data_IF_418057721436
#
_entry.id   IF_418057721436
#
_cell.length_a   1.000
_cell.length_b   1.000
_cell.length_c   1.000
_cell.angle_alpha   90.00
_cell.angle_beta   90.00
_cell.angle_gamma   90.00
#
_symmetry.space_group_name_H-M   'P 1'
#
loop_
_entity.id
_entity.type
_entity.pdbx_description
1 polymer ?
#
# COMPACT_ATOMS: atom_id res chain seq x y z
N UNK A 1 -10.36 -4.56 17.45
CA UNK A 1 -11.07 -5.39 16.03
C UNK A 1 -11.84 -5.97 17.36
N UNK A 2 -11.13 -7.20 17.82
CA UNK A 2 -11.76 -8.09 18.51
C UNK A 2 -12.85 -7.95 19.55
N UNK A 3 -12.18 -7.42 20.37
CA UNK A 3 -12.88 -6.28 21.85
C UNK A 3 -14.20 -5.61 21.28
N UNK A 4 -14.25 -5.11 20.23
CA UNK A 4 -15.38 -4.33 19.39
C UNK A 4 -16.45 -5.12 18.60
N UNK A 5 -16.05 -6.33 18.91
CA UNK A 5 -16.65 -7.85 18.40
C UNK A 5 -17.18 -7.63 16.90
N UNK A 6 -16.41 -6.95 16.15
CA UNK A 6 -16.21 -6.97 14.30
C UNK A 6 -16.30 -8.12 13.83
N UNK A 7 -16.86 -8.89 12.95
CA UNK A 7 -16.83 -10.16 12.03
C UNK A 7 -15.53 -9.50 10.87
N UNK A 8 -14.25 -10.01 11.02
CA UNK A 8 -13.25 -9.76 10.20
C UNK A 8 -12.39 -10.95 10.91
N UNK A 9 -11.66 -11.34 9.37
CA UNK A 9 -10.91 -12.23 9.21
C UNK A 9 -9.31 -11.62 8.11
N UNK A 10 -8.24 -12.18 8.64
CA UNK A 10 -7.00 -12.23 7.47
C UNK A 10 -7.25 -13.47 6.46
N UNK A 11 -7.56 -13.26 4.89
CA UNK A 11 -8.72 -14.03 4.22
C UNK A 11 -7.42 -14.44 3.47
N UNK A 12 -6.09 -14.25 3.02
CA UNK A 12 -5.57 -14.83 2.33
C UNK A 12 -3.77 -15.12 2.43
N UNK A 13 -3.33 -15.97 2.20
CA UNK A 13 -1.79 -15.61 2.57
C UNK A 13 -1.30 -16.24 3.89
N UNK A 14 -2.48 -17.08 4.15
CA UNK A 14 -2.19 -17.11 5.87
C UNK A 14 -0.78 -18.55 5.96
N UNK A 15 -0.21 -18.81 4.96
CA UNK A 15 0.55 -19.49 5.00
C UNK A 15 2.31 -18.51 5.69
N UNK A 16 2.35 -17.53 5.18
CA UNK A 16 3.17 -16.33 5.85
C UNK A 16 2.43 -15.49 6.46
N UNK A 17 1.40 -15.87 7.18
CA UNK A 17 0.88 -14.48 8.16
C UNK A 17 1.68 -14.01 9.18
N UNK A 18 2.88 -14.73 9.89
CA UNK A 18 3.67 -13.92 10.82
C UNK A 18 4.80 -12.53 10.14
N UNK A 19 4.58 -12.97 8.73
CA UNK A 19 5.75 -12.31 8.48
C UNK A 19 4.89 -10.57 7.54
N UNK A 20 3.39 -10.89 7.80
CA UNK A 20 2.31 -9.98 7.53
C UNK A 20 1.92 -9.17 8.72
N UNK A 21 2.14 -10.24 9.81
CA UNK A 21 1.97 -9.29 11.14
C UNK A 21 3.13 -8.26 11.73
N UNK A 22 4.44 -9.08 11.36
CA UNK A 22 5.53 -7.91 11.62
C UNK A 22 5.56 -7.27 10.54
N UNK A 23 5.03 -6.60 9.68
CA UNK A 23 5.36 -5.59 8.98
C UNK A 23 6.10 -5.64 7.68
N UNK A 24 6.66 -7.23 7.24
CA UNK A 24 7.26 -7.71 6.22
C UNK A 24 6.66 -7.88 4.81
N UNK A 25 5.02 -8.00 5.02
CA UNK A 25 4.20 -8.16 4.07
C UNK A 25 2.85 -7.46 4.32
N UNK A 26 2.37 -7.18 3.47
CA UNK A 26 0.95 -6.65 3.36
C UNK A 26 -0.52 -7.09 4.55
N UNK A 27 -0.84 -6.95 5.08
CA UNK A 27 -2.33 -7.76 5.81
C UNK A 27 -3.44 -7.46 5.58
N UNK A 28 -3.73 -8.52 4.50
CA UNK A 28 -5.25 -8.54 3.47
C UNK A 28 -6.05 -9.14 4.71
N UNK A 29 -7.22 -7.75 5.08
CA UNK A 29 -8.06 -8.26 6.10
C UNK A 29 -9.43 -8.21 5.02
N UNK A 30 -10.37 -9.19 5.66
CA UNK A 30 -11.93 -8.90 4.88
C UNK A 30 -12.53 -8.64 6.38
N UNK A 31 -13.49 -7.96 6.10
CA UNK A 31 -14.65 -7.52 7.23
C UNK A 31 -15.88 -7.19 6.42
N UNK A 32 -16.46 -7.26 7.25
CA UNK A 32 -17.91 -7.04 7.43
C UNK A 32 -18.38 -5.51 6.99
N UNK A 33 -18.78 -5.03 5.72
CA UNK A 33 -19.13 -3.92 5.11
C UNK A 33 -19.75 -3.20 6.12
N UNK A 34 -20.52 -3.69 6.99
CA UNK A 34 -21.80 -2.94 7.60
C UNK A 34 -21.13 -2.20 8.68
N UNK A 35 -19.98 -2.68 9.22
CA UNK A 35 -19.16 -2.32 10.07
C UNK A 35 -18.18 -1.36 9.55
N UNK A 36 -18.22 -0.80 8.58
CA UNK A 36 -17.22 -0.02 7.96
C UNK A 36 -16.87 1.25 9.03
N UNK A 37 -17.58 1.54 9.18
CA UNK A 37 -17.63 3.30 9.91
C UNK A 37 -17.03 2.97 11.02
N UNK A 38 -17.36 1.91 12.08
CA UNK A 38 -16.67 1.51 13.31
C UNK A 38 -15.31 1.30 13.42
N UNK A 39 -15.13 0.75 12.03
CA UNK A 39 -13.91 -0.20 11.80
C UNK A 39 -12.94 1.18 11.49
N UNK A 40 -13.38 2.03 10.73
CA UNK A 40 -12.54 3.81 10.30
C UNK A 40 -11.88 4.50 11.47
N UNK A 41 -13.09 4.82 12.76
CA UNK A 41 -12.75 5.19 13.81
C UNK A 41 -11.63 4.13 14.62
N UNK A 42 -11.79 3.00 14.70
CA UNK A 42 -10.86 1.73 15.74
C UNK A 42 -9.23 2.59 15.11
N UNK A 43 -9.11 2.39 13.59
CA UNK A 43 -8.36 2.18 12.54
C UNK A 43 -7.61 3.70 12.94
N UNK A 44 -8.27 5.08 13.23
CA UNK A 44 -7.69 6.02 13.35
C UNK A 44 -7.33 6.15 14.92
N UNK A 45 -7.70 5.53 16.01
CA UNK A 45 -7.62 5.75 17.04
C UNK A 45 -5.83 4.65 17.34
N UNK A 46 -5.88 3.78 16.44
CA UNK A 46 -4.56 2.95 16.64
C UNK A 46 -3.52 3.77 15.99
N UNK A 47 -3.82 4.58 15.21
CA UNK A 47 -2.72 5.17 14.30
C UNK A 47 -2.53 4.82 13.15
N UNK A 48 -4.33 4.18 12.32
CA UNK A 48 -3.77 4.08 11.12
C UNK A 48 -4.70 5.13 10.49
N UNK A 49 -3.83 5.41 9.24
CA UNK A 49 -3.51 6.24 8.24
C UNK A 49 -4.15 6.04 7.03
N UNK A 50 -5.56 6.85 6.00
CA UNK A 50 -6.10 6.06 5.04
C UNK A 50 -4.94 6.37 3.98
N UNK A 51 -4.76 5.77 2.89
CA UNK A 51 -4.16 6.11 2.16
C UNK A 51 -4.93 6.10 0.50
N UNK A 52 -5.02 6.99 -0.03
CA UNK A 52 -5.58 6.81 -1.87
C UNK A 52 -4.47 6.56 -2.80
N UNK A 53 -5.30 5.08 -3.44
CA UNK A 53 -4.46 5.00 -5.15
C UNK A 53 -4.98 5.10 -5.57
N UNK A 54 -3.91 5.44 -6.80
CA UNK A 54 -4.51 6.40 -8.05
C UNK A 54 -5.44 5.82 -8.52
N UNK A 55 -6.68 6.21 -9.69
CA UNK A 55 -7.56 6.24 -10.20
C UNK A 55 -7.62 5.09 -11.02
N UNK A 56 -6.49 4.76 -11.45
CA UNK A 56 -5.91 3.68 -12.77
C UNK A 56 -5.55 2.29 -11.53
N UNK A 57 -5.26 2.46 -10.43
CA UNK A 57 -4.86 1.18 -10.03
C UNK A 57 -5.95 1.07 -8.63
N UNK A 58 -6.80 1.52 -8.60
CA UNK A 58 -8.32 1.70 -7.47
C UNK A 58 -8.51 0.86 -7.82
N UNK A 59 -9.05 -0.02 -6.39
CA UNK A 59 -9.73 -1.39 -6.25
C UNK A 59 -11.16 -1.07 -5.99
N UNK A 60 -12.43 -1.51 -6.30
CA UNK A 60 -13.75 -0.67 -5.56
C UNK A 60 -13.80 -1.98 -4.06
N UNK A 61 -14.99 -0.64 -3.56
CA UNK A 61 -14.90 -1.41 -2.02
C UNK A 61 -13.41 -2.16 -1.33
N UNK A 62 -12.04 -1.72 -1.93
CA UNK A 62 -10.93 -1.69 -1.02
C UNK A 62 -9.91 -0.47 -0.33
N UNK A 63 -9.89 -0.39 1.07
CA UNK A 63 -9.00 0.80 1.82
C UNK A 63 -7.49 0.71 1.70
N UNK A 64 -7.15 0.90 0.93
CA UNK A 64 -5.51 1.09 1.80
C UNK A 64 -4.95 2.01 3.01
N UNK A 65 -4.39 0.98 4.50
CA UNK A 65 -3.77 1.64 5.48
C UNK A 65 -2.84 1.76 5.49
N UNK A 66 -2.06 2.66 6.18
CA UNK A 66 -0.75 2.39 6.57
C UNK A 66 -0.32 3.13 8.09
N UNK A 67 0.41 2.24 8.82
CA UNK A 67 0.60 2.74 10.21
C UNK A 67 2.08 2.56 10.35
N UNK A 68 2.56 3.55 11.22
CA UNK A 68 3.77 3.64 12.07
C UNK A 68 3.86 2.50 13.16
N UNK A 69 4.56 1.49 13.23
CA UNK A 69 5.09 0.52 14.59
C UNK A 69 6.18 1.18 14.88
N UNK A 70 5.92 2.17 16.41
CA UNK A 70 6.67 2.84 16.91
C UNK A 70 8.08 2.31 17.56
N UNK A 71 7.71 0.90 18.12
CA UNK A 71 9.18 -0.02 18.08
C UNK A 71 9.88 -0.12 17.15
N UNK A 72 9.46 -0.72 15.93
CA UNK A 72 10.61 -1.29 14.94
C UNK A 72 10.93 -0.67 13.87
N UNK A 73 10.29 1.15 13.80
CA UNK A 73 10.25 1.82 12.63
C UNK A 73 10.00 1.47 11.55
N UNK A 74 9.24 0.23 11.30
CA UNK A 74 8.46 -0.53 10.50
C UNK A 74 7.20 0.33 9.75
N UNK A 75 6.64 0.64 8.32
CA UNK A 75 5.40 0.32 8.03
C UNK A 75 4.83 -0.42 7.72
N UNK A 76 3.80 -0.64 8.81
CA UNK A 76 2.57 -1.84 8.53
C UNK A 76 1.14 -0.89 7.66
N UNK A 77 1.04 -2.10 6.39
CA UNK A 77 0.33 -1.56 5.47
C UNK A 77 -1.00 -2.67 5.64
N UNK A 78 -2.02 -2.12 5.90
CA UNK A 78 -3.29 -2.81 5.76
C UNK A 78 -4.30 -2.47 4.37
N UNK A 79 -4.63 -4.03 3.90
CA UNK A 79 -5.30 -3.81 2.45
C UNK A 79 -6.64 -4.34 3.44
N UNK A 80 -7.62 -3.26 3.34
CA UNK A 80 -8.89 -3.52 3.91
C UNK A 80 -10.13 -3.90 2.50
N UNK A 81 -10.13 -5.22 2.80
CA UNK A 81 -11.61 -5.98 1.35
C UNK A 81 -12.53 -5.73 2.25
N UNK A 82 -13.73 -4.94 1.47
CA UNK A 82 -15.32 -4.93 2.10
C UNK A 82 -15.85 -5.78 0.94
N UNK A 83 -15.06 -6.20 0.02
CA UNK A 83 -15.58 -7.31 -0.74
C UNK A 83 -14.75 -8.04 -1.33
N UNK A 84 -15.01 -9.50 -2.22
CA UNK A 84 -14.11 -10.25 -2.56
C UNK A 84 -13.54 -9.96 -4.03
N UNK A 85 -13.02 -8.83 -4.35
CA UNK A 85 -12.57 -8.62 -5.91
C UNK A 85 -11.39 -9.31 -6.68
N UNK A 86 -11.52 -10.30 -7.53
CA UNK A 86 -10.89 -11.30 -8.08
C UNK A 86 -10.90 -10.29 -9.45
N UNK A 87 -9.59 -10.83 -10.24
CA UNK A 87 -9.22 -10.44 -11.66
C UNK A 87 -7.64 -10.23 -12.12
N UNK A 88 -7.35 -9.88 -12.93
CA UNK A 88 -5.94 -9.74 -13.22
C UNK A 88 -5.37 -8.38 -13.07
N UNK A 89 -4.03 -7.82 -13.00
CA UNK A 89 -3.55 -6.99 -12.54
C UNK A 89 -4.13 -5.80 -13.10
N UNK A 90 -4.56 -5.64 -14.33
CA UNK A 90 -5.20 -4.52 -14.96
C UNK A 90 -6.77 -4.34 -14.35
N UNK A 91 -7.49 -5.31 -14.07
CA UNK A 91 -8.93 -4.93 -13.88
C UNK A 91 -9.62 -6.39 -13.24
N UNK A 92 -9.67 -5.67 -11.70
CA UNK A 92 -10.55 -6.69 -10.81
C UNK A 92 -11.86 -6.76 -11.41
N UNK A 93 -12.10 -7.32 -12.04
CA UNK A 93 -13.18 -7.99 -13.21
C UNK A 93 -14.90 -8.25 -12.50
N UNK A 94 -14.28 -9.40 -11.05
CA UNK A 94 -15.00 -10.39 -10.54
C UNK A 94 -15.07 -9.87 -8.98
N UNK A 95 -16.35 -10.12 -8.65
CA UNK A 95 -16.87 -9.62 -7.13
C UNK A 95 -17.05 -11.40 -6.56
N UNK A 96 -16.59 -11.71 -5.96
CA UNK A 96 -16.86 -13.28 -5.34
C UNK A 96 -17.99 -13.05 -4.27
N UNK A 97 -19.26 -13.60 -4.40
CA UNK A 97 -20.49 -13.42 -3.79
C UNK A 97 -20.15 -14.22 -2.22
N UNK A 98 -18.83 -14.38 -1.98
CA UNK A 98 -18.66 -15.36 -0.28
C UNK A 98 -18.08 -14.65 0.81
N UNK A 99 -17.90 -13.81 0.85
CA UNK A 99 -17.46 -12.85 1.98
C UNK A 99 -18.66 -13.33 3.29
N UNK A 100 -19.89 -13.48 3.02
CA UNK A 100 -20.30 -13.96 4.16
C UNK A 100 -19.84 -15.45 4.47
N UNK A 101 -19.66 -16.14 3.93
CA UNK A 101 -19.23 -17.55 4.25
C UNK A 101 -17.82 -17.69 4.55
N UNK A 102 -16.72 -16.96 3.97
CA UNK A 102 -15.47 -16.54 4.31
C UNK A 102 -15.56 -16.57 6.24
N UNK A 103 -16.21 -14.58 6.00
CA UNK A 103 -16.23 -14.54 7.64
C UNK A 103 -17.03 -15.72 8.33
N UNK A 104 -18.02 -15.86 8.12
CA UNK A 104 -18.56 -17.12 9.12
C UNK A 104 -17.81 -18.39 9.60
N UNK A 105 -17.02 -19.09 8.44
CA UNK A 105 -16.08 -20.11 8.29
C UNK A 105 -14.59 -19.55 9.17
N UNK A 106 -14.24 -18.68 10.08
CA UNK A 106 -13.03 -18.04 10.42
C UNK A 106 -13.05 -18.57 11.23
N UNK A 107 -11.29 -18.78 11.51
CA UNK A 107 -11.01 -19.54 12.47
C UNK A 107 -10.15 -18.86 13.11
N UNK A 108 -10.16 -18.59 14.24
CA UNK A 108 -9.50 -18.16 15.47
C UNK A 108 -7.68 -18.37 15.37
N UNK A 109 -6.88 -18.11 14.80
CA UNK A 109 -5.37 -18.36 15.02
C UNK A 109 -4.86 -18.24 16.44
N UNK A 110 -4.43 -18.60 17.03
CA UNK A 110 -3.94 -18.69 18.52
C UNK A 110 -2.85 -18.06 18.68
N UNK A 111 -1.62 -18.48 17.63
CA UNK A 111 -0.55 -17.94 17.06
C UNK A 111 -0.20 -16.83 17.41
N UNK A 112 -0.65 -16.07 16.32
CA UNK A 112 -1.00 -14.71 15.58
C UNK A 112 -1.74 -13.82 16.57
N UNK A 113 -3.05 -14.66 17.30
CA UNK A 113 -4.12 -13.83 18.31
C UNK A 113 -5.29 -12.70 16.94
N UNK A 114 -5.42 -13.83 16.12
CA UNK A 114 -6.39 -13.17 15.16
C UNK A 114 -7.06 -14.03 14.38
N UNK A 115 -8.50 -13.70 13.71
CA UNK A 115 -8.76 -14.57 12.92
C UNK A 115 -8.25 -14.47 11.38
N UNK A 116 -8.16 -16.03 11.11
CA UNK A 116 -8.11 -16.32 9.83
C UNK A 116 -9.03 -16.69 9.03
N UNK A 117 -8.76 -16.95 7.69
CA UNK A 117 -9.87 -17.93 6.68
C UNK A 117 -9.70 -18.86 7.26
N UNK A 118 -10.70 -19.95 7.23
CA UNK A 118 -10.47 -21.38 7.20
C UNK A 118 -9.98 -21.71 5.86
N UNK A 119 -8.84 -22.98 6.03
CA UNK A 119 -8.28 -22.96 5.22
C UNK A 119 -8.58 -24.01 3.55
N UNK A 120 -9.81 -24.46 3.62
CA UNK A 120 -10.88 -24.83 2.82
C UNK A 120 -11.28 -23.64 1.66
N UNK A 121 -11.53 -22.64 2.67
CA UNK A 121 -12.08 -21.64 1.69
C UNK A 121 -11.13 -20.57 1.09
N UNK A 122 -9.99 -20.57 2.22
CA UNK A 122 -8.61 -19.71 1.13
C UNK A 122 -7.67 -20.63 0.07
N UNK A 123 -8.41 -21.98 0.00
CA UNK A 123 -7.46 -22.54 -1.20
C UNK A 123 -8.60 -22.79 -2.06
N UNK A 124 -9.72 -22.90 -2.28
CA UNK A 124 -11.14 -22.78 -2.76
C UNK A 124 -10.77 -21.10 -3.30
N UNK A 125 -10.44 -20.24 -3.02
CA UNK A 125 -10.52 -18.70 -3.06
C UNK A 125 -8.81 -18.76 -4.18
N UNK A 126 -8.67 -19.43 -3.52
CA UNK A 126 -6.69 -18.92 -4.63
C UNK A 126 -7.04 -19.89 -5.66
N UNK A 127 -7.49 -20.81 -6.00
CA UNK A 127 -7.38 -21.79 -7.04
C UNK A 127 -8.63 -21.19 -8.18
N UNK A 128 -9.76 -20.83 -7.76
CA UNK A 128 -10.90 -20.43 -8.39
C UNK A 128 -10.41 -18.72 -8.87
N UNK A 129 -9.70 -18.41 -8.04
CA UNK A 129 -9.04 -16.79 -8.43
C UNK A 129 -8.25 -16.44 -9.12
N UNK A 130 -7.25 -17.30 -9.01
CA UNK A 130 -6.77 -18.23 -10.30
C UNK A 130 -6.70 -18.43 -11.56
N UNK A 131 -7.84 -19.42 -11.60
CA UNK A 131 -8.64 -19.70 -13.39
C UNK A 131 -9.61 -18.35 -13.47
N UNK A 132 -9.92 -17.46 -12.63
CA UNK A 132 -10.46 -16.69 -12.96
C UNK A 132 -9.59 -15.31 -13.96
N UNK A 133 -8.27 -15.30 -13.04
CA UNK A 133 -7.39 -14.42 -13.83
C UNK A 133 -6.50 -14.80 -15.34
N UNK A 134 -6.67 -16.24 -15.26
CA UNK A 134 -6.08 -16.97 -16.64
C UNK A 134 -6.21 -15.92 -18.23
N UNK A 135 -5.02 -15.56 -18.02
CA UNK A 135 -5.33 -14.73 -19.41
C UNK A 135 -4.63 -15.55 -20.40
N UNK A 136 -4.63 -14.76 -21.73
CA UNK A 136 -3.25 -15.13 -22.86
C UNK A 136 -2.03 -14.98 -22.73
N UNK A 137 -1.49 -13.87 -21.95
CA UNK A 137 -0.25 -14.12 -21.53
C UNK A 137 -0.36 -15.78 -20.51
N UNK A 138 -0.64 -15.99 -19.42
CA UNK A 138 -0.66 -17.30 -19.16
C UNK A 138 -0.74 -18.46 -20.23
N UNK A 139 -1.44 -18.44 -20.86
CA UNK A 139 -1.17 -19.30 -22.59
C UNK A 139 -0.05 -19.12 -22.93
N UNK A 140 0.54 -18.51 -23.33
CA UNK A 140 1.63 -18.25 -23.77
C UNK A 140 2.70 -18.47 -23.17
N UNK A 141 2.88 -18.25 -21.61
CA UNK A 141 3.57 -18.84 -20.80
C UNK A 141 3.57 -20.53 -21.06
N UNK A 142 2.37 -21.54 -20.80
CA UNK A 142 2.16 -22.12 -20.81
C UNK A 142 2.97 -23.27 -21.77
N UNK A 143 2.40 -22.40 -22.95
CA UNK A 143 3.28 -22.93 -24.49
C UNK A 143 5.09 -23.01 -24.68
N UNK A 144 5.40 -21.92 -23.74
CA UNK A 144 6.77 -22.00 -23.43
C UNK A 144 7.42 -22.66 -21.99
N UNK A 145 6.63 -24.01 -21.87
CA UNK A 145 6.96 -24.70 -20.63
C UNK A 145 6.78 -24.20 -19.47
N UNK A 146 6.78 -22.69 -18.87
CA UNK A 146 6.61 -21.86 -17.57
C UNK A 146 5.26 -22.71 -16.97
N UNK A 147 5.20 -22.28 -15.43
CA UNK A 147 4.66 -22.36 -14.89
C UNK A 147 3.40 -22.02 -14.82
N UNK A 148 1.78 -22.41 -14.85
CA UNK A 148 0.93 -21.41 -15.27
C UNK A 148 0.58 -20.66 -13.55
N UNK A 149 1.38 -20.91 -12.71
CA UNK A 149 1.53 -20.75 -11.14
C UNK A 149 2.75 -20.34 -10.52
N UNK A 150 3.16 -19.29 -10.62
CA UNK A 150 3.93 -18.54 -9.53
C UNK A 150 4.98 -19.55 -8.65
N UNK A 151 5.54 -19.57 -8.20
CA UNK A 151 6.38 -20.90 -6.86
C UNK A 151 6.03 -20.42 -5.84
N UNK A 152 5.61 -19.10 -5.46
CA UNK A 152 4.54 -18.64 -4.26
C UNK A 152 3.22 -19.27 -3.99
N UNK A 153 2.43 -18.82 -5.04
CA UNK A 153 1.22 -19.61 -5.45
C UNK A 153 1.31 -20.95 -5.25
N UNK A 154 2.03 -21.57 -5.92
CA UNK A 154 2.10 -23.38 -5.50
C UNK A 154 2.74 -23.55 -4.24
N UNK A 155 3.52 -22.91 -3.58
CA UNK A 155 4.13 -23.30 -2.21
C UNK A 155 2.71 -23.06 -1.32
N UNK A 156 1.87 -22.23 -1.04
CA UNK A 156 0.48 -22.01 -0.65
C UNK A 156 -0.13 -22.73 -1.06
N UNK A 157 -0.47 -23.30 -2.32
CA UNK A 157 -1.83 -24.47 -2.41
C UNK A 157 -1.54 -25.85 -1.95
N UNK A 158 0.39 -26.19 -1.84
CA UNK A 158 0.64 -26.91 -1.00
C UNK A 158 0.47 -27.13 0.17
N UNK A 159 1.05 -25.83 0.97
CA UNK A 159 0.50 -25.73 2.18
C UNK A 159 -0.85 -25.54 2.71
N UNK A 160 -1.81 -24.55 1.87
CA UNK A 160 -3.19 -25.08 2.10
C UNK A 160 -4.02 -26.66 2.04
N UNK A 161 -3.62 -27.13 1.03
CA UNK A 161 -3.84 -28.64 0.68
C UNK A 161 -3.33 -29.92 1.45
N UNK A 162 -2.47 -29.61 2.43
CA UNK A 162 -1.77 -30.35 3.39
C UNK A 162 -2.28 -30.22 4.77
N UNK A 163 -3.62 -29.11 4.87
CA UNK A 163 -4.55 -28.52 5.79
C UNK A 163 -6.02 -28.47 5.65
N UNK A 164 -6.35 -29.12 4.20
CA UNK A 164 -7.38 -28.87 4.04
C UNK A 164 -7.77 -30.98 4.09
N UNK A 165 -9.30 -31.16 4.55
CA UNK A 165 -9.68 -32.13 4.42
C UNK A 165 -10.59 -31.88 2.69
N UNK A 166 -10.26 -33.06 2.30
CA UNK A 166 -10.87 -33.53 0.87
C UNK A 166 -12.13 -33.47 0.67
N UNK A 167 -12.96 -34.24 1.56
CA UNK A 167 -14.45 -34.39 1.65
C UNK A 167 -15.06 -33.20 1.75
N UNK A 168 -14.67 -32.69 2.88
CA UNK A 168 -15.35 -30.65 3.36
C UNK A 168 -14.82 -29.75 2.10
N UNK A 169 -13.80 -29.73 1.78
CA UNK A 169 -13.20 -28.74 0.23
C UNK A 169 -14.53 -29.71 -0.57
N UNK A 170 -14.80 -30.78 -0.95
CA UNK A 170 -15.82 -31.16 -1.81
C UNK A 170 -16.67 -30.57 -1.71
N UNK A 171 -17.09 -30.73 -0.50
CA UNK A 171 -18.59 -30.14 -0.13
C UNK A 171 -19.10 -28.43 0.00
N UNK A 172 -17.64 -27.96 0.38
CA UNK A 172 -17.50 -26.35 -0.01
C UNK A 172 -17.68 -26.32 -1.11
N UNK A 173 -17.13 -26.54 -2.18
CA UNK A 173 -16.97 -26.53 -3.54
C UNK A 173 -18.25 -26.48 -4.41
N UNK A 174 -18.53 -27.86 -4.10
CA UNK A 174 -20.01 -28.03 -4.47
C UNK A 174 -21.00 -26.99 -4.88
N UNK A 175 -21.51 -26.59 -3.06
CA UNK A 175 -22.03 -25.55 -2.55
C UNK A 175 -22.01 -24.29 -3.39
N UNK A 176 -20.78 -23.95 -3.94
CA UNK A 176 -20.11 -22.72 -4.05
C UNK A 176 -19.78 -22.29 -5.89
N UNK A 177 -19.44 -23.49 -6.22
CA UNK A 177 -18.99 -23.60 -8.23
C UNK A 177 -19.57 -24.74 -8.87
N UNK A 178 -19.99 -26.03 -8.48
CA UNK A 178 -20.96 -26.84 -8.65
C UNK A 178 -20.12 -28.24 -8.38
N UNK A 179 -20.38 -29.29 -8.79
CA UNK A 179 -19.79 -30.74 -8.93
C UNK A 179 -18.94 -30.85 -10.18
N UNK A 180 -19.22 -30.26 -11.39
CA UNK A 180 -18.27 -30.40 -12.19
C UNK A 180 -17.18 -29.60 -11.90
N UNK A 181 -17.19 -28.36 -11.53
CA UNK A 181 -15.71 -27.59 -11.01
C UNK A 181 -15.46 -28.04 -10.09
N UNK A 182 -16.15 -28.20 -8.80
CA UNK A 182 -15.24 -29.22 -8.08
C UNK A 182 -14.48 -30.40 -7.98
N UNK A 183 -14.93 -31.24 -9.28
CA UNK A 183 -14.49 -32.51 -9.90
C UNK A 183 -12.65 -31.68 -10.26
N UNK A 184 -12.55 -30.91 -10.90
CA UNK A 184 -11.49 -30.20 -11.79
C UNK A 184 -10.71 -29.63 -10.53
N UNK A 185 -11.34 -28.68 -9.73
CA UNK A 185 -10.72 -28.44 -8.38
C UNK A 185 -9.69 -29.46 -7.33
N UNK A 186 -10.54 -30.59 -6.92
CA UNK A 186 -9.76 -31.19 -6.53
C UNK A 186 -8.87 -32.32 -7.47
N UNK A 187 -8.78 -32.69 -8.79
CA UNK A 187 -7.92 -32.76 -9.46
C UNK A 187 -6.39 -31.54 -9.48
N UNK A 188 -6.77 -30.50 -9.28
CA UNK A 188 -5.78 -29.16 -9.15
C UNK A 188 -5.32 -29.72 -7.92
N UNK A 189 -5.97 -30.17 -6.80
CA UNK A 189 -5.14 -30.02 -5.17
C UNK A 189 -4.54 -31.33 -5.40
N UNK A 190 -5.07 -32.53 -5.92
CA UNK A 190 -4.55 -33.96 -5.50
C UNK A 190 -3.19 -33.68 -6.80
N UNK A 191 -2.94 -33.28 -8.00
CA UNK A 191 -1.69 -33.25 -8.49
C UNK A 191 -1.47 -31.75 -8.90
N UNK A 192 -0.45 -31.65 -9.65
CA UNK A 192 0.20 -30.72 -10.00
C UNK A 192 -0.72 -29.21 -10.70
N UNK A 193 -1.08 -27.81 -10.53
CA UNK A 193 -1.70 -27.01 -11.61
C UNK A 193 -0.95 -27.18 -12.68
N UNK A 194 -1.97 -27.36 -13.77
CA UNK A 194 -2.03 -27.01 -14.96
C UNK A 194 -2.27 -26.00 -16.41
N UNK A 195 -2.12 -25.37 -16.74
CA UNK A 195 -2.86 -24.40 -17.52
C UNK A 195 -4.43 -25.13 -18.33
N UNK A 196 -4.18 -26.38 -18.59
CA UNK A 196 -5.74 -26.93 -19.19
C UNK A 196 -6.79 -27.22 -18.13
N UNK A 197 -6.18 -27.52 -16.70
CA UNK A 197 -6.68 -27.94 -15.73
C UNK A 197 -7.64 -26.47 -15.18
N UNK A 198 -6.58 -25.35 -15.22
CA UNK A 198 -7.16 -24.28 -14.78
C UNK A 198 -8.21 -23.59 -16.28
N UNK A 199 -7.79 -23.79 -16.96
CA UNK A 199 -8.95 -23.83 -17.94
C UNK A 199 -10.14 -23.78 -18.41
N UNK A 200 -9.79 -25.36 -17.82
CA UNK A 200 -11.18 -26.37 -17.54
C UNK A 200 -11.96 -25.98 -16.38
N UNK A 201 -11.45 -25.44 -15.24
CA UNK A 201 -12.45 -25.02 -14.24
C UNK A 201 -12.62 -23.86 -14.40
N UNK A 202 -12.45 -22.91 -14.97
CA UNK A 202 -12.44 -21.33 -15.47
C UNK A 202 -14.07 -21.47 -16.32
N UNK A 203 -13.99 -22.39 -17.81
CA UNK A 203 -14.75 -22.56 -18.14
C UNK A 203 -16.41 -23.42 -17.49
N UNK A 204 -15.84 -23.67 -16.01
CA UNK A 204 -17.45 -24.38 -15.55
C UNK A 204 -17.44 -23.19 -14.15
N UNK A 205 -16.31 -22.56 -13.82
CA UNK A 205 -16.92 -22.06 -12.70
C UNK A 205 -17.19 -20.41 -13.19
N UNK A 206 -16.68 -20.20 -14.14
CA UNK A 206 -17.78 -18.68 -14.91
C UNK A 206 -19.17 -18.62 -15.00
N UNK A 207 -19.46 -19.41 -15.30
CA UNK A 207 -20.95 -19.47 -15.83
C UNK A 207 -21.79 -18.98 -14.19
N UNK A 208 -21.89 -19.54 -13.39
CA UNK A 208 -22.51 -19.32 -12.28
C UNK A 208 -22.07 -18.04 -11.57
N UNK A 209 -20.54 -17.59 -11.73
CA UNK A 209 -19.58 -16.34 -10.97
C UNK A 209 -19.98 -15.44 -12.41
N UNK A 210 -20.67 -15.18 -13.35
CA UNK A 210 -21.02 -14.18 -14.52
C UNK A 210 -22.15 -12.86 -14.06
N UNK A 211 -22.99 -13.24 -12.87
CA UNK A 211 -23.35 -12.71 -12.55
C UNK A 211 -22.83 -11.35 -11.92
N UNK A 212 -21.69 -11.49 -11.21
CA UNK A 212 -20.99 -11.14 -10.32
C UNK A 212 -19.81 -10.36 -11.10
N UNK A 213 -20.12 -10.44 -12.52
CA UNK A 213 -18.67 -9.21 -13.39
C UNK A 213 -18.96 -7.66 -13.15
N UNK A 214 -18.16 -6.86 -12.62
CA UNK A 214 -18.38 -5.54 -12.64
C UNK A 214 -17.90 -4.67 -13.56
N UNK A 215 -17.69 -5.23 -14.77
CA UNK A 215 -18.05 -4.54 -16.13
C UNK A 215 -18.43 -5.75 -17.04
N UNK A 216 -19.06 -5.44 -18.36
CA UNK A 216 -19.23 -6.25 -19.22
C UNK A 216 -18.20 -6.15 -20.13
N UNK A 217 -17.83 -7.64 -20.94
CA UNK A 217 -17.08 -8.03 -21.59
C UNK A 217 -16.25 -7.05 -22.28
N UNK A 218 -17.14 -6.78 -22.91
CA UNK A 218 -16.24 -5.15 -24.29
C UNK A 218 -15.79 -4.40 -23.28
N UNK A 219 -16.42 -3.55 -22.48
CA UNK A 219 -16.24 -2.68 -21.39
C UNK A 219 -14.67 -3.17 -20.58
N UNK A 220 -14.55 -4.15 -20.29
CA UNK A 220 -13.46 -4.88 -19.87
C UNK A 220 -12.42 -5.01 -20.71
N UNK A 221 -12.76 -5.26 -21.79
CA UNK A 221 -11.22 -5.22 -23.32
C UNK A 221 -10.92 -4.03 -23.48
N UNK A 222 -11.62 -2.78 -23.02
CA UNK A 222 -11.35 -1.19 -23.52
C UNK A 222 -10.53 -0.86 -22.45
N UNK A 223 -10.90 -0.95 -21.01
CA UNK A 223 -10.41 -0.27 -19.70
C UNK A 223 -9.36 -1.30 -19.32
N UNK A 224 -8.66 -2.46 -20.03
CA UNK A 224 -7.92 -3.40 -20.01
C UNK A 224 -6.07 -2.59 -20.89
N UNK A 225 -7.12 -2.38 -21.89
CA UNK A 225 -6.16 -1.42 -22.89
C UNK A 225 -5.95 0.16 -22.37
N UNK A 226 -6.58 0.67 -21.95
CA UNK A 226 -6.57 1.56 -21.37
C UNK A 226 -5.28 1.80 -19.96
N UNK A 227 -5.83 1.21 -19.29
CA UNK A 227 -4.78 0.83 -18.67
C UNK A 227 -3.15 0.51 -18.57
N UNK A 228 -2.96 -0.44 -19.97
CA UNK A 228 -1.85 -1.11 -19.95
C UNK A 228 -1.22 0.19 -20.97
N UNK A 229 -1.46 1.13 -21.61
CA UNK A 229 -1.01 2.22 -22.23
C UNK A 229 -0.83 3.18 -21.21
N UNK A 230 -1.29 3.15 -20.16
CA UNK A 230 -1.39 4.34 -19.15
C UNK A 230 0.09 3.77 -18.04
N UNK A 231 0.03 3.15 -17.90
CA UNK A 231 0.66 1.69 -17.29
C UNK A 231 2.30 1.96 -17.72
N UNK A 232 2.24 1.94 -19.04
CA UNK A 232 3.43 1.60 -19.99
C UNK A 232 3.49 3.11 -20.04
N UNK A 233 2.88 4.09 -20.18
CA UNK A 233 3.53 5.54 -20.09
C UNK A 233 3.74 6.08 -18.82
N UNK A 234 3.14 5.60 -17.53
CA UNK A 234 3.74 5.70 -16.22
C UNK A 234 5.64 5.02 -16.47
N UNK A 235 5.64 3.94 -16.44
CA UNK A 235 6.73 3.03 -16.32
C UNK A 235 7.92 3.81 -17.37
N UNK A 236 7.65 4.18 -18.23
CA UNK A 236 8.37 4.81 -19.42
C UNK A 236 8.69 6.24 -18.82
N UNK A 237 7.54 7.17 -18.19
CA UNK A 237 8.05 8.10 -17.27
C UNK A 237 8.77 8.66 -16.33
N UNK A 238 8.46 7.21 -15.49
CA UNK A 238 9.66 7.08 -14.51
C UNK A 238 11.37 6.80 -15.16
N UNK A 239 11.49 5.65 -15.60
CA UNK A 239 12.17 5.90 -16.47
C UNK A 239 12.96 6.79 -16.96
N UNK A 240 12.61 7.34 -18.26
CA UNK A 240 13.29 8.19 -19.16
C UNK A 240 12.89 9.90 -18.72
N UNK A 241 11.29 10.27 -18.63
CA UNK A 241 11.30 11.83 -18.96
C UNK A 241 11.38 12.42 -17.22
N UNK A 242 11.07 11.45 -15.86
CA UNK A 242 11.28 11.99 -14.61
C UNK A 242 10.22 13.41 -14.80
N UNK A 243 9.02 13.66 -15.44
CA UNK A 243 8.85 15.07 -15.35
C UNK A 243 7.28 15.07 -15.03
N UNK A 244 6.81 13.90 -15.34
CA UNK A 244 5.20 13.36 -15.38
C UNK A 244 4.81 13.03 -13.68
N UNK A 245 4.83 13.49 -12.45
CA UNK A 245 4.77 13.19 -11.56
C UNK A 245 3.41 12.75 -11.49
N UNK A 246 3.32 11.32 -11.87
CA UNK A 246 2.15 10.45 -11.59
C UNK A 246 2.13 9.65 -10.14
N UNK A 247 1.38 9.96 -9.12
CA UNK A 247 0.96 8.85 -8.10
C UNK A 247 0.46 7.69 -8.22
N UNK A 248 0.92 6.98 -7.79
CA UNK A 248 0.44 5.63 -7.58
C UNK A 248 -0.12 5.67 -6.17
N UNK A 249 0.10 6.08 -5.17
CA UNK A 249 -0.24 5.54 -3.62
C UNK A 249 -0.12 6.89 -2.86
N UNK A 250 -0.91 7.73 -2.40
CA UNK A 250 -0.50 8.89 -1.65
C UNK A 250 -1.57 9.60 -0.24
N UNK A 251 -1.30 9.66 0.60
CA UNK A 251 -2.12 10.15 1.64
C UNK A 251 -3.29 10.79 1.56
N UNK A 252 -4.82 10.38 2.29
CA UNK A 252 -5.91 11.25 1.97
C UNK A 252 -6.05 12.42 2.63
N UNK A 253 -4.75 12.79 3.67
CA UNK A 253 -4.94 14.49 3.49
C UNK A 253 -3.86 15.34 2.63
N UNK A 254 -3.32 14.83 1.65
CA UNK A 254 -2.76 15.13 0.58
C UNK A 254 -1.01 14.88 0.28
N UNK A 255 -0.43 15.78 -0.31
CA UNK A 255 0.76 16.35 -0.47
C UNK A 255 1.22 16.44 0.68
N UNK A 256 2.53 16.39 1.12
CA UNK A 256 3.51 16.89 2.10
C UNK A 256 5.04 17.31 1.93
N UNK A 257 5.17 18.56 1.96
CA UNK A 257 6.35 18.88 2.24
C UNK A 257 7.60 19.14 3.11
N UNK A 258 8.75 18.14 3.07
CA UNK A 258 9.36 17.93 4.27
C UNK A 258 10.60 18.33 3.99
N UNK A 259 11.64 19.60 4.97
CA UNK A 259 12.76 20.18 4.79
C UNK A 259 13.96 19.76 5.86
N UNK A 260 14.89 19.22 5.79
CA UNK A 260 15.79 18.87 6.36
C UNK A 260 16.96 19.76 6.45
N UNK A 261 16.93 20.45 7.93
CA UNK A 261 17.98 21.19 7.73
C UNK A 261 18.95 20.35 9.05
N UNK A 262 20.63 20.94 9.16
CA UNK A 262 21.61 20.38 9.77
C UNK A 262 22.97 20.99 9.00
N UNK A 263 23.57 20.93 10.00
CA UNK A 263 25.17 21.17 9.89
C UNK A 263 26.04 20.40 8.86
N UNK A 264 26.05 19.40 9.33
CA UNK A 264 26.79 18.28 8.09
C UNK A 264 26.14 17.75 7.06
N UNK A 265 26.03 17.75 5.80
CA UNK A 265 25.53 18.11 4.73
C UNK A 265 25.41 16.30 4.22
N UNK A 266 26.55 15.19 4.95
CA UNK A 266 26.72 13.97 4.68
C UNK A 266 25.64 13.17 5.40
N UNK A 267 25.91 13.24 6.68
CA UNK A 267 24.46 12.75 7.52
C UNK A 267 23.28 12.96 7.15
N UNK A 268 22.93 14.07 6.73
CA UNK A 268 21.91 14.84 6.43
C UNK A 268 21.49 14.02 5.23
N UNK A 269 22.00 13.65 4.01
CA UNK A 269 21.82 13.14 2.85
C UNK A 269 21.47 11.69 3.19
N UNK A 270 22.45 11.39 4.10
CA UNK A 270 22.23 9.69 3.85
C UNK A 270 21.07 9.57 5.12
N UNK A 271 20.55 10.23 6.10
CA UNK A 271 19.00 10.52 6.67
C UNK A 271 18.10 10.51 5.82
N UNK A 272 18.51 11.38 4.69
CA UNK A 272 17.13 11.73 3.57
C UNK A 272 16.89 10.78 2.96
N UNK A 273 17.96 9.82 2.42
CA UNK A 273 17.73 8.67 1.41
C UNK A 273 17.32 7.63 2.41
N UNK A 274 17.78 7.08 3.31
CA UNK A 274 17.33 6.21 4.49
C UNK A 274 15.70 6.34 4.31
N UNK A 275 14.97 7.61 4.78
CA UNK A 275 13.79 7.59 4.86
C UNK A 275 12.85 7.83 3.76
N UNK A 276 13.77 8.24 2.57
CA UNK A 276 13.27 7.71 1.58
C UNK A 276 13.09 6.90 1.08
N UNK A 277 13.86 6.01 1.46
CA UNK A 277 13.57 4.20 1.16
C UNK A 277 12.61 3.64 2.05
N UNK A 278 12.03 4.15 3.15
CA UNK A 278 11.46 3.62 4.41
C UNK A 278 10.29 4.04 3.75
N UNK A 279 9.86 5.10 3.61
CA UNK A 279 8.20 5.80 2.33
C UNK A 279 8.23 5.02 1.59
N UNK A 280 8.82 4.71 0.38
CA UNK A 280 9.07 4.69 -1.02
C UNK A 280 8.35 2.93 -1.15
N UNK A 281 8.53 2.22 0.19
CA UNK A 281 7.78 0.95 0.05
C UNK A 281 6.67 0.81 0.13
N UNK A 282 5.78 1.89 0.23
CA UNK A 282 4.25 2.06 0.04
C UNK A 282 3.75 3.17 -0.41
N UNK A 283 4.60 4.66 -0.24
CA UNK A 283 4.08 6.30 -0.82
C UNK A 283 5.06 6.42 -1.92
N UNK A 284 4.37 7.48 -2.55
CA UNK A 284 5.52 8.08 -3.66
C UNK A 284 5.89 9.50 -3.21
N UNK A 285 7.31 9.25 -3.34
CA UNK A 285 8.12 10.29 -2.92
C UNK A 285 9.16 10.76 -3.34
N UNK A 286 9.43 12.13 -3.58
CA UNK A 286 10.24 13.13 -4.57
C UNK A 286 11.14 13.05 -2.98
N UNK A 287 12.68 13.30 -3.74
CA UNK A 287 13.82 13.63 -3.21
C UNK A 287 14.49 14.90 -4.23
N UNK A 288 15.20 15.93 -3.11
CA UNK A 288 15.13 16.86 -3.74
C UNK A 288 16.82 17.25 -2.94
N UNK A 289 17.70 17.00 -3.81
CA UNK A 289 19.15 17.32 -2.99
C UNK A 289 19.68 18.51 -3.35
N UNK A 290 20.30 19.07 -2.25
CA UNK A 290 20.81 20.42 -2.20
C UNK A 290 20.45 21.54 -3.15
N UNK A 291 21.47 22.75 -3.22
CA UNK A 291 20.82 23.83 -3.88
C UNK A 291 20.93 23.33 -5.41
N UNK A 292 19.48 24.14 -5.54
CA UNK A 292 19.19 23.23 -7.25
C UNK A 292 19.86 24.34 -7.81
N UNK A 293 20.59 24.09 -9.33
CA UNK A 293 21.15 25.19 -10.45
C UNK A 293 20.35 26.03 -10.76
N UNK A 294 18.85 26.07 -10.97
CA UNK A 294 17.16 26.30 -11.06
C UNK A 294 16.24 26.55 -10.08
N UNK A 295 16.64 27.50 -9.26
CA UNK A 295 15.89 27.35 -7.92
C UNK A 295 14.40 27.22 -8.78
N UNK A 296 13.86 28.05 -9.43
CA UNK A 296 11.95 28.07 -9.94
C UNK A 296 11.90 26.16 -10.67
N UNK A 297 12.62 25.94 -11.43
CA UNK A 297 11.87 24.42 -12.00
C UNK A 297 11.87 23.39 -10.67
N UNK A 298 12.70 23.53 -9.90
CA UNK A 298 12.99 22.61 -8.49
C UNK A 298 11.59 22.83 -7.79
N UNK A 299 11.38 24.19 -7.08
CA UNK A 299 10.36 24.46 -6.49
C UNK A 299 8.48 24.04 -7.54
N UNK A 300 8.57 24.77 -9.17
CA UNK A 300 7.35 24.54 -9.60
C UNK A 300 7.80 22.63 -10.00
N UNK A 301 8.58 21.77 -9.16
CA UNK A 301 8.50 20.17 -9.58
C UNK A 301 7.74 19.67 -7.98
N UNK A 302 8.62 20.08 -7.36
CA UNK A 302 7.94 20.49 -5.95
C UNK A 302 6.15 20.46 -5.65
N UNK A 303 5.79 21.62 -6.07
CA UNK A 303 4.71 22.10 -5.90
C UNK A 303 3.53 21.43 -6.61
N UNK A 304 4.36 20.71 -8.12
CA UNK A 304 3.39 19.81 -8.83
C UNK A 304 3.45 18.39 -8.22
N UNK A 305 4.43 17.59 -7.47
CA UNK A 305 4.31 16.85 -6.63
C UNK A 305 3.16 16.93 -5.38
N UNK A 306 3.74 18.11 -4.65
CA UNK A 306 2.76 18.18 -3.15
C UNK A 306 1.19 18.05 -3.79
N UNK A 307 0.79 18.88 -5.02
CA UNK A 307 -0.43 19.16 -5.13
C UNK A 307 -0.98 17.70 -5.80
N UNK A 308 -0.38 16.74 -6.50
CA UNK A 308 -0.41 15.39 -6.33
C UNK A 308 -0.39 13.84 -5.62
N UNK A 309 -0.41 14.94 -3.91
CA UNK A 309 -0.54 13.79 -3.13
C UNK A 309 1.19 13.64 -2.37
N UNK A 310 1.88 13.68 -3.34
CA UNK A 310 3.23 12.77 -3.12
C UNK A 310 3.89 13.90 -1.73
N UNK A 311 4.81 12.90 -1.07
CA UNK A 311 5.81 13.60 -0.01
C UNK A 311 7.26 14.64 -1.07
N UNK A 312 7.20 15.34 -0.38
CA UNK A 312 8.39 16.54 -0.95
C UNK A 312 9.63 16.07 0.16
N UNK A 313 10.93 15.75 -0.21
CA UNK A 313 11.78 15.38 0.86
C UNK A 313 12.61 16.62 0.60
N UNK A 314 12.84 17.73 1.01
CA UNK A 314 14.35 18.41 0.72
C UNK A 314 15.42 18.45 1.66
N UNK A 315 16.33 17.94 0.97
CA UNK A 315 17.73 17.81 1.72
C UNK A 315 18.59 19.04 1.78
N UNK A 316 18.34 20.01 2.71
CA UNK A 316 19.08 21.22 2.75
C UNK A 316 17.68 22.49 1.99
N UNK A 317 17.12 23.44 2.90
CA UNK A 317 16.33 24.49 2.14
C UNK A 317 17.28 25.21 1.46
N UNK A 318 16.63 25.62 0.18
CA UNK A 318 17.18 26.57 -0.60
C UNK A 318 17.44 28.34 0.04
N UNK A 319 17.58 28.60 0.96
CA UNK A 319 17.81 30.30 1.25
C UNK A 319 17.27 30.80 0.38
N UNK A 320 16.08 31.19 0.37
CA UNK A 320 15.50 32.33 -0.32
C UNK A 320 15.62 33.36 0.11
N UNK A 321 17.02 33.82 -0.47
CA UNK A 321 16.72 35.49 -0.26
C UNK A 321 15.73 36.42 -0.39
N UNK A 322 15.04 36.78 0.56
CA UNK A 322 13.78 37.35 0.38
C UNK A 322 13.93 38.65 -0.27
N UNK A 323 13.81 38.32 -1.45
CA UNK A 323 14.14 39.40 -2.28
C UNK A 323 13.01 40.51 -2.00
N UNK A 324 13.33 41.92 -1.09
CA UNK A 324 12.19 42.44 -1.20
C UNK A 324 11.41 42.62 -2.56
N UNK A 325 10.62 42.24 -3.02
CA UNK A 325 9.45 42.64 -4.59
C UNK A 325 8.98 43.70 -3.83
N UNK A 326 9.16 44.58 -3.92
CA UNK A 326 8.32 46.25 -3.85
C UNK A 326 6.98 45.68 -4.82
N UNK A 327 6.08 45.93 -4.68
CA UNK A 327 4.23 45.84 -5.13
C UNK A 327 4.57 45.04 -5.96
N UNK A 328 5.16 43.53 -6.29
CA UNK A 328 4.53 42.15 -7.70
C UNK A 328 3.62 41.35 -6.53
N UNK A 329 2.60 41.48 -7.21
CA UNK A 329 1.51 40.72 -6.81
C UNK A 329 2.12 39.26 -6.57
N UNK A 330 1.75 38.70 -5.48
CA UNK A 330 2.25 37.49 -4.96
C UNK A 330 1.35 36.60 -5.95
N UNK A 331 2.08 36.13 -6.30
CA UNK A 331 1.71 34.47 -7.48
C UNK A 331 1.50 33.27 -6.47
N UNK A 332 0.19 32.37 -6.71
CA UNK A 332 0.21 31.39 -6.12
C UNK A 332 1.22 30.00 -6.01
N UNK A 333 2.50 30.82 -6.94
CA UNK A 333 3.41 30.26 -6.83
C UNK A 333 4.92 30.29 -5.84
N UNK A 334 4.65 31.60 -4.99
CA UNK A 334 4.99 32.20 -4.46
C UNK A 334 5.21 31.36 -2.88
N UNK A 335 5.84 30.48 -3.02
CA UNK A 335 6.01 29.65 -1.64
C UNK A 335 5.37 29.21 -0.32
N UNK A 336 4.65 28.57 -0.92
CA UNK A 336 3.62 27.92 0.38
C UNK A 336 5.30 27.19 1.43
N UNK A 337 5.10 27.33 2.26
CA UNK A 337 5.92 27.33 3.38
C UNK A 337 5.82 26.31 3.95
N UNK A 338 6.94 25.20 4.05
CA UNK A 338 7.39 23.78 4.14
C UNK A 338 6.38 23.60 5.26
N UNK A 339 5.65 22.51 4.85
CA UNK A 339 4.85 21.59 6.16
C UNK A 339 5.14 21.16 7.31
N UNK A 340 6.57 20.62 7.40
CA UNK A 340 7.32 20.16 8.41
C UNK A 340 8.72 20.71 8.03
N UNK A 341 9.86 21.04 8.87
CA UNK A 341 11.12 21.34 9.05
C UNK A 341 11.53 20.16 10.08
N UNK A 342 13.11 19.71 9.78
CA UNK A 342 13.18 18.72 10.43
C UNK A 342 15.03 19.28 11.05
N UNK A 343 15.11 19.63 12.35
CA UNK A 343 16.27 20.15 12.34
C UNK A 343 17.33 19.36 13.06
N UNK A 344 18.29 19.11 12.33
CA UNK A 344 19.53 17.47 13.10
C UNK A 344 20.68 18.87 13.99
N UNK A 345 20.36 19.10 14.93
CA UNK A 345 21.42 19.56 15.82
C UNK A 345 22.02 18.04 17.08
N UNK A 346 23.40 18.85 17.11
CA UNK A 346 23.91 17.89 18.36
C UNK A 346 24.29 18.61 19.47
N UNK A 347 23.77 17.64 20.88
CA UNK A 347 23.63 18.31 21.90
C UNK A 347 25.01 19.84 22.17
N UNK A 348 23.99 20.83 22.83
CA UNK A 348 25.17 21.27 23.32
C UNK A 348 26.03 21.54 24.44
N UNK A 349 27.26 21.18 24.11
CA UNK A 349 28.16 21.14 25.72
C UNK A 349 27.70 22.29 26.59
N UNK A 350 27.11 21.72 27.86
CA UNK A 350 26.90 22.21 28.77
C UNK A 350 27.70 23.23 29.34
N UNK A 351 27.46 24.81 28.86
CA UNK A 351 27.34 25.82 29.65
C UNK A 351 26.30 26.68 29.72
N UNK A 352 26.51 27.69 30.91
CA UNK A 352 25.25 28.03 32.02
C UNK A 352 24.71 28.93 31.27
N UNK A 353 22.71 28.67 31.66
CA UNK A 353 21.81 29.39 31.67
C UNK A 353 22.02 30.66 30.90
N UNK A 354 21.18 30.87 30.16
CA UNK A 354 21.45 31.92 28.97
C UNK A 354 19.56 31.82 28.41
N UNK A 355 18.61 32.55 28.75
CA UNK A 355 17.37 32.94 28.41
C UNK A 355 16.81 32.81 27.03
N UNK A 356 15.71 31.45 26.93
CA UNK A 356 15.33 31.62 25.58
C UNK A 356 13.66 32.57 25.56
N UNK A 357 14.43 33.36 25.00
CA UNK A 357 13.33 34.58 24.02
C UNK A 357 12.39 33.88 23.49
N UNK A 358 10.84 33.75 23.99
CA UNK A 358 9.96 33.06 23.42
C UNK A 358 9.23 34.15 22.38
N UNK A 359 10.30 34.57 21.10
CA UNK A 359 9.04 35.38 19.96
C UNK A 359 8.18 34.69 19.61
N UNK A 360 6.99 34.96 19.63
CA UNK A 360 5.78 35.10 19.27
C UNK A 360 5.21 35.79 18.30
N UNK A 361 5.70 36.15 16.70
CA UNK A 361 4.93 36.33 15.70
C UNK A 361 3.78 36.05 15.46
N UNK A 362 2.65 36.39 15.60
CA UNK A 362 1.28 36.10 14.96
C UNK A 362 1.31 35.90 13.61
N UNK A 363 0.21 34.80 13.11
CA UNK A 363 0.13 34.97 11.92
C UNK A 363 0.74 33.65 10.73
N UNK A 364 1.42 33.02 11.42
CA UNK A 364 2.43 31.90 10.31
C UNK A 364 1.75 30.70 10.62
N UNK A 365 1.83 30.34 9.70
CA UNK A 365 1.74 28.89 9.63
C UNK A 365 2.88 27.20 10.35
N UNK A 366 2.01 26.86 10.91
CA UNK A 366 2.68 26.02 11.87
C UNK A 366 3.71 25.27 11.07
N UNK A 367 5.20 25.93 11.88
CA UNK A 367 6.35 25.49 11.51
C UNK A 367 6.49 24.17 12.91
N UNK A 368 6.26 23.23 12.41
CA UNK A 368 7.13 21.68 13.29
C UNK A 368 7.99 21.81 13.21
N UNK A 369 8.89 21.94 14.11
CA UNK A 369 10.42 21.92 14.47
C UNK A 369 10.69 21.14 15.05
N UNK A 370 11.56 20.07 14.63
CA UNK A 370 11.69 18.80 15.92
C UNK A 370 13.15 18.99 15.62
N UNK A 371 13.41 18.84 16.74
CA UNK A 371 14.83 18.92 17.11
C UNK A 371 15.67 17.98 17.17
N UNK A 372 16.57 17.02 17.12
CA UNK A 372 17.04 15.61 16.94
C UNK A 372 18.11 15.75 17.36
N UNK A 373 18.54 15.13 18.27
CA UNK A 373 20.28 15.09 18.69
C UNK A 373 20.31 13.91 17.84
N UNK A 374 21.89 13.73 17.41
CA UNK A 374 22.91 13.01 16.97
C UNK A 374 23.67 12.36 17.64
N UNK A 375 23.71 12.67 18.86
CA UNK A 375 24.63 11.71 19.27
C UNK A 375 23.89 10.55 20.24
N UNK A 376 22.75 10.41 19.40
CA UNK A 376 22.04 8.88 19.17
C UNK A 376 22.79 7.78 17.98
N UNK A 377 22.83 6.77 18.11
CA UNK A 377 22.91 5.77 17.05
C UNK A 377 21.65 6.21 15.77
N UNK A 378 22.58 5.69 14.88
CA UNK A 378 22.07 6.41 13.31
C UNK A 378 20.71 5.57 13.44
N UNK A 379 20.80 4.49 14.12
CA UNK A 379 18.91 3.84 14.44
C UNK A 379 18.03 4.77 14.55
N UNK A 380 18.43 5.17 15.99
CA UNK A 380 17.72 5.61 16.95
C UNK A 380 17.24 7.00 16.49
N UNK A 381 18.38 7.79 15.59
CA UNK A 381 17.85 9.18 15.13
C UNK A 381 16.87 8.56 14.38
N UNK A 382 17.36 7.98 13.47
CA UNK A 382 16.11 7.22 12.23
C UNK A 382 14.46 6.83 12.78
N UNK A 383 14.27 6.23 13.69
CA UNK A 383 13.39 6.06 14.60
C UNK A 383 12.39 7.44 15.19
N UNK A 384 13.28 8.51 15.66
CA UNK A 384 12.68 9.55 16.34
C UNK A 384 12.01 10.74 15.34
N UNK A 385 13.48 10.67 13.60
CA UNK A 385 12.93 11.06 12.74
C UNK A 385 11.35 10.59 12.19
N UNK A 386 11.20 9.20 11.98
CA UNK A 386 10.35 8.64 11.56
C UNK A 386 8.79 8.56 12.31
N UNK A 387 9.12 8.43 13.73
CA UNK A 387 7.70 9.13 14.19
C UNK A 387 7.77 10.14 14.42
N UNK A 388 8.33 11.26 15.02
CA UNK A 388 7.90 12.84 14.26
C UNK A 388 7.44 13.04 13.02
N UNK A 389 7.95 12.40 11.70
CA UNK A 389 6.95 12.17 10.34
C UNK A 389 5.59 11.85 10.20
N UNK A 390 5.34 10.30 10.99
CA UNK A 390 3.80 10.17 11.43
C UNK A 390 3.04 10.92 12.22
N UNK A 391 3.65 11.86 12.98
CA UNK A 391 2.87 12.87 13.73
C UNK A 391 2.25 13.50 12.53
N UNK A 392 2.68 13.68 11.80
CA UNK A 392 2.43 14.94 10.91
C UNK A 392 1.59 14.90 9.45
N UNK A 393 2.00 13.65 9.39
CA UNK A 393 1.36 12.67 8.10
C UNK A 393 -0.21 12.77 8.25
#
# INVERSE_FOLDING_TARGET
>A
MHAARLSYCHWKGNARLQAAVVGRRDLDILVDRDRSLALSAILATVGFKRCTSSPWTAVPALEDYLALDSDTGRLVHLHLHYRLTVGDGFLKGYRLPWEAMVLSTRQFDATMAMYVADPHMELLLLIAGKAITLGLIDRMAGWLGRPCMDALARSDLRWLAARTDPHRLAELSEGLLGKEATRLLLDIVSGEPSYRLLRALKRRAIPPLSAYRTYTPAGAVVRRGIRMVVGLAVALNRRILRSLVIPGRTLSSGGLVIVFEGEDENERATLVDRIAAWLTWKLDVLVLHGRPRNSRATRRKAFRARSRGMIVLYDGFPEGQRRDTGNAPERAWDADPPDLVIKLRRAPRPEPEGHTEVVTREGRPTRHNVDIDLDHSPEQVLLAVQRALWQEV
#
